data_IF_375209036538
#
_entry.id   IF_375209036538
#
_cell.length_a   1.000
_cell.length_b   1.000
_cell.length_c   1.000
_cell.angle_alpha   90.00
_cell.angle_beta   90.00
_cell.angle_gamma   90.00
#
_symmetry.space_group_name_H-M   'P 1'
#
loop_
_entity.id
_entity.type
_entity.pdbx_description
1 polymer ?
#
# COMPACT_ATOMS: atom_id res chain seq x y z
N UNK A 1 -0.51 29.83 -6.46
CA UNK A 1 0.46 29.13 -7.83
C UNK A 1 1.16 28.19 -7.42
N UNK A 2 0.54 26.83 -7.28
CA UNK A 2 1.32 25.79 -7.19
C UNK A 2 0.47 24.29 -8.01
N UNK A 3 0.45 24.72 -8.94
CA UNK A 3 -0.51 23.77 -9.54
C UNK A 3 0.08 22.54 -9.73
N UNK A 4 -0.81 21.78 -8.51
CA UNK A 4 -1.35 20.54 -8.90
C UNK A 4 -1.37 19.66 -10.42
N UNK A 5 -0.42 19.12 -11.09
CA UNK A 5 0.14 18.65 -12.08
C UNK A 5 -1.10 17.61 -12.03
N UNK A 6 -1.94 16.88 -13.24
CA UNK A 6 -2.13 15.48 -12.92
C UNK A 6 -1.70 14.88 -13.76
N UNK A 7 -1.80 13.85 -12.99
CA UNK A 7 -0.56 12.55 -13.49
C UNK A 7 -1.62 10.94 -12.49
N UNK A 8 -2.11 11.20 -11.41
CA UNK A 8 -2.56 10.45 -10.68
C UNK A 8 -3.75 10.20 -10.44
N UNK A 9 -4.43 10.04 -11.55
CA UNK A 9 -5.94 9.59 -11.71
C UNK A 9 -6.68 9.21 -10.45
N UNK A 10 -7.50 10.19 -9.86
CA UNK A 10 -8.01 9.87 -8.40
C UNK A 10 -9.33 8.65 -9.02
N UNK A 11 -9.13 7.55 -9.07
CA UNK A 11 -10.74 6.67 -8.38
C UNK A 11 -10.53 6.90 -6.90
N UNK A 12 -11.47 7.87 -6.21
CA UNK A 12 -11.83 8.03 -4.93
C UNK A 12 -12.06 6.17 -4.47
N UNK A 13 -11.66 5.77 -3.53
CA UNK A 13 -11.77 4.46 -3.54
C UNK A 13 -12.80 4.59 -2.91
N UNK A 14 -13.75 3.44 -2.81
CA UNK A 14 -15.66 3.83 -1.95
C UNK A 14 -15.45 3.84 -0.45
N UNK A 15 -14.10 3.49 -0.01
CA UNK A 15 -13.62 3.29 1.32
C UNK A 15 -13.29 4.96 1.60
N UNK A 16 -12.91 5.66 0.88
CA UNK A 16 -12.43 6.90 1.98
C UNK A 16 -13.56 7.90 1.68
N UNK A 17 -14.68 7.71 0.34
CA UNK A 17 -16.03 8.19 0.96
C UNK A 17 -17.19 7.82 2.16
N UNK A 18 -16.38 7.09 2.49
CA UNK A 18 -17.39 6.21 3.82
C UNK A 18 -16.61 7.08 5.49
N UNK A 19 -15.38 7.41 5.03
CA UNK A 19 -14.75 7.85 6.34
C UNK A 19 -15.14 9.33 6.57
N UNK A 20 -15.06 9.98 8.16
CA UNK A 20 -15.49 10.99 9.08
C UNK A 20 -15.02 12.08 8.08
N UNK A 21 -15.73 13.33 7.83
CA UNK A 21 -15.06 14.83 7.03
C UNK A 21 -13.61 14.81 7.74
N UNK A 22 -13.45 14.53 9.13
CA UNK A 22 -12.14 14.59 9.28
C UNK A 22 -11.31 14.29 9.46
N UNK A 23 -11.20 12.60 8.19
CA UNK A 23 -10.00 12.08 7.76
C UNK A 23 -10.68 11.94 6.46
N UNK A 24 -10.91 12.68 5.46
CA UNK A 24 -11.00 13.20 4.25
C UNK A 24 -9.93 13.08 3.48
N UNK A 25 -8.62 13.25 3.78
CA UNK A 25 -7.30 14.04 3.35
C UNK A 25 -6.70 12.92 3.65
N UNK A 26 -5.63 11.82 2.64
CA UNK A 26 -4.89 11.16 2.42
C UNK A 26 -3.87 11.22 3.68
N UNK A 27 -3.29 12.86 4.20
CA UNK A 27 -2.10 12.65 5.25
C UNK A 27 -2.75 12.36 6.24
N UNK A 28 -4.07 13.01 6.67
CA UNK A 28 -4.21 13.04 7.85
C UNK A 28 -4.57 11.97 8.36
N UNK A 29 -4.92 10.84 7.55
CA UNK A 29 -5.56 9.49 7.64
C UNK A 29 -4.35 8.73 7.90
N UNK A 30 -3.34 9.18 7.34
CA UNK A 30 -1.99 8.33 7.56
C UNK A 30 -1.36 8.47 8.78
N UNK A 31 -1.57 9.52 9.41
CA UNK A 31 -1.42 10.05 10.41
C UNK A 31 -1.10 9.40 11.49
N UNK A 32 -2.83 9.37 11.38
CA UNK A 32 -3.72 8.61 12.30
C UNK A 32 -3.46 7.41 12.86
N UNK A 33 -2.59 6.74 11.73
CA UNK A 33 -2.44 5.23 11.78
C UNK A 33 -3.05 4.08 11.09
N UNK A 34 -3.96 5.06 9.49
CA UNK A 34 -5.05 4.80 9.20
C UNK A 34 -3.95 3.53 8.57
N UNK A 35 -2.78 3.16 8.09
CA UNK A 35 -2.28 2.03 7.42
C UNK A 35 -2.27 1.29 8.44
N UNK A 36 -1.99 1.16 9.52
CA UNK A 36 -1.73 0.36 10.55
C UNK A 36 -3.23 -0.47 10.56
N UNK A 37 -4.66 0.86 10.83
CA UNK A 37 -5.70 -0.08 11.01
C UNK A 37 -5.99 -0.60 9.90
N UNK A 38 -5.95 -0.16 8.37
CA UNK A 38 -6.23 -0.50 7.55
C UNK A 38 -6.18 -2.31 6.82
N UNK A 39 -4.31 -2.74 7.86
CA UNK A 39 -3.69 -3.60 7.69
C UNK A 39 -4.18 -4.92 8.37
N UNK A 40 -4.67 -4.62 9.52
CA UNK A 40 -5.70 -5.76 10.01
C UNK A 40 -6.70 -6.68 9.24
N UNK A 41 -7.42 -5.70 8.40
CA UNK A 41 -8.18 -6.22 7.47
C UNK A 41 -7.63 -7.48 6.17
N UNK A 42 -6.39 -6.98 6.07
CA UNK A 42 -5.80 -7.68 4.48
C UNK A 42 -6.15 -9.18 5.06
N UNK A 43 -6.53 -10.03 5.79
CA UNK A 43 -6.73 -11.29 6.03
C UNK A 43 -8.33 -11.58 5.93
N UNK A 44 -9.26 -10.81 5.66
CA UNK A 44 -10.39 -10.83 5.63
C UNK A 44 -11.43 -11.92 4.70
N UNK A 45 -12.15 -12.59 4.68
CA UNK A 45 -12.98 -13.84 3.47
C UNK A 45 -13.40 -12.63 2.41
N UNK A 46 -13.45 -11.43 2.74
CA UNK A 46 -14.26 -10.75 1.21
C UNK A 46 -13.20 -10.07 0.67
N UNK A 47 -12.88 -11.12 -0.61
CA UNK A 47 -12.00 -10.05 -1.60
C UNK A 47 -12.21 -8.85 -2.05
N UNK A 48 -13.50 -8.07 -2.35
CA UNK A 48 -14.44 -6.83 -2.35
C UNK A 48 -13.82 -6.17 -1.40
N UNK A 49 -13.47 -6.54 -0.24
CA UNK A 49 -12.75 -5.81 0.99
C UNK A 49 -11.34 -5.74 1.28
N UNK A 50 -10.83 -6.58 0.52
CA UNK A 50 -9.60 -6.52 0.92
C UNK A 50 -9.17 -5.94 -0.57
N UNK A 51 -9.43 -6.04 -2.09
CA UNK A 51 -9.11 -4.88 -2.85
C UNK A 51 -9.41 -3.50 -2.84
N UNK A 52 -10.44 -3.47 -1.91
CA UNK A 52 -11.01 -1.78 -1.52
C UNK A 52 -9.74 -1.24 -0.21
N UNK A 53 -8.96 -2.15 0.75
CA UNK A 53 -8.18 -2.00 1.48
C UNK A 53 -7.00 -1.60 0.33
N UNK A 54 -6.76 -3.02 -0.58
CA UNK A 54 -5.64 -2.47 -1.17
C UNK A 54 -5.10 -1.03 -2.29
N UNK A 55 -6.28 -0.48 -2.45
CA UNK A 55 -6.71 0.37 -3.69
C UNK A 55 -6.33 1.84 -2.36
N UNK A 56 -7.06 1.67 -1.22
CA UNK A 56 -6.89 2.82 -0.27
C UNK A 56 -5.31 2.63 0.28
N UNK A 57 -4.58 1.67 0.76
CA UNK A 57 -3.41 1.81 0.75
C UNK A 57 -2.37 1.99 -0.44
N UNK A 58 -2.89 1.82 -1.24
CA UNK A 58 -2.20 2.70 -2.52
C UNK A 58 -1.90 3.94 -2.44
N UNK A 59 -3.27 4.53 -2.10
CA UNK A 59 -3.22 6.06 -1.98
C UNK A 59 -2.48 6.61 -1.09
N UNK A 60 -2.73 5.95 0.06
CA UNK A 60 -1.76 6.18 1.22
C UNK A 60 -0.13 6.24 1.47
N UNK A 61 0.28 5.11 0.32
CA UNK A 61 1.52 4.27 0.91
C UNK A 61 2.54 5.85 -0.18
N UNK A 62 2.38 6.33 -1.20
CA UNK A 62 2.79 7.43 -1.11
C UNK A 62 3.76 8.66 -0.42
N UNK A 63 2.49 8.69 0.48
CA UNK A 63 2.42 9.77 1.74
C UNK A 63 3.01 9.19 3.08
N UNK A 64 3.16 7.56 3.01
CA UNK A 64 3.55 6.82 4.42
C UNK A 64 4.85 6.40 4.49
N UNK A 65 5.96 6.98 3.07
CA UNK A 65 7.62 6.87 3.52
C UNK A 65 7.51 7.25 4.86
N UNK A 66 7.40 7.70 5.64
CA UNK A 66 7.99 8.48 6.91
C UNK A 66 7.02 7.69 7.93
N UNK A 67 6.42 6.77 8.04
CA UNK A 67 5.49 6.06 8.92
C UNK A 67 6.29 4.90 9.65
N UNK A 68 6.28 5.81 11.04
CA UNK A 68 6.68 3.90 11.65
C UNK A 68 5.98 2.31 11.84
N UNK A 69 6.53 1.39 12.38
CA UNK A 69 5.61 0.38 12.23
C UNK A 69 4.75 -0.65 11.66
N UNK A 70 5.66 -0.42 10.18
CA UNK A 70 4.80 -0.72 9.19
C UNK A 70 5.20 -1.97 8.54
N UNK A 71 6.09 -3.01 9.94
CA UNK A 71 6.91 -4.63 9.59
C UNK A 71 5.85 -5.11 9.62
N UNK A 72 4.68 -5.17 10.16
CA UNK A 72 3.71 -6.61 10.32
C UNK A 72 2.43 -5.73 8.64
N UNK A 73 2.51 -4.85 8.48
CA UNK A 73 1.86 -4.34 7.15
C UNK A 73 2.41 -5.14 5.86
N UNK A 74 3.74 -4.71 6.12
CA UNK A 74 4.94 -5.42 5.04
C UNK A 74 5.05 -7.13 4.86
N UNK A 75 4.85 -7.57 6.36
CA UNK A 75 4.71 -8.65 5.93
C UNK A 75 3.64 -9.24 5.53
N UNK A 76 2.16 -8.44 5.38
CA UNK A 76 1.07 -9.27 5.24
C UNK A 76 1.50 -9.24 3.41
N UNK A 77 1.39 -7.77 3.09
CA UNK A 77 1.46 -7.66 1.67
C UNK A 77 2.37 -8.63 1.23
N UNK A 78 3.76 -9.20 1.43
CA UNK A 78 4.11 -9.98 0.93
C UNK A 78 4.05 -11.49 0.78
N UNK A 79 3.23 -11.89 2.32
CA UNK A 79 2.41 -12.76 2.38
C UNK A 79 1.31 -12.75 0.71
N UNK A 80 0.77 -11.90 0.69
CA UNK A 80 -0.29 -11.44 -0.50
C UNK A 80 -0.18 -11.68 -1.57
N UNK A 81 1.70 -11.30 -2.50
CA UNK A 81 2.06 -11.54 -3.40
C UNK A 81 2.23 -13.36 -3.35
N UNK A 82 1.83 -14.00 -3.03
CA UNK A 82 1.68 -15.21 -3.15
C UNK A 82 0.47 -15.58 -3.57
N UNK A 83 -0.65 -14.69 -3.56
CA UNK A 83 -2.07 -15.19 -4.40
C UNK A 83 -2.07 -15.42 -5.08
N UNK A 84 -3.09 -16.57 -5.68
CA UNK A 84 -3.03 -16.84 -6.87
C UNK A 84 -4.05 -15.92 -7.72
N UNK A 85 -4.46 -14.88 -7.44
CA UNK A 85 -5.58 -13.68 -7.96
C UNK A 85 -4.19 -12.58 -8.30
N UNK A 86 -4.02 -12.39 -9.79
CA UNK A 86 -3.54 -11.58 -10.90
C UNK A 86 -3.69 -10.07 -9.82
N UNK A 87 -5.34 -9.99 -9.72
CA UNK A 87 -5.83 -8.14 -9.55
C UNK A 87 -4.93 -8.48 -8.09
N UNK A 88 -4.92 -9.00 -6.74
CA UNK A 88 -4.37 -8.83 -5.72
C UNK A 88 -2.64 -9.12 -5.90
N UNK A 89 -2.25 -9.59 -6.32
CA UNK A 89 -0.65 -9.43 -6.47
C UNK A 89 -0.35 -8.60 -7.20
N UNK A 90 -0.79 -7.52 -7.89
CA UNK A 90 -0.60 -6.41 -8.79
C UNK A 90 -0.66 -5.04 -7.72
N UNK A 91 -1.87 -5.42 -7.15
CA UNK A 91 -2.32 -3.94 -6.41
C UNK A 91 -1.27 -4.35 -5.04
N UNK A 92 -1.45 -5.49 -4.73
CA UNK A 92 -0.30 -5.51 -3.29
C UNK A 92 1.19 -5.31 -3.74
N UNK A 93 1.66 -5.61 -4.95
CA UNK A 93 2.91 -5.13 -5.64
C UNK A 93 3.17 -3.70 -5.68
N UNK A 94 1.97 -2.93 -6.33
CA UNK A 94 2.11 -1.64 -6.71
C UNK A 94 2.25 -1.02 -5.08
N UNK A 95 1.33 -1.26 -4.10
CA UNK A 95 1.80 -0.42 -2.65
C UNK A 95 2.98 -0.69 -2.22
N UNK A 96 3.59 -2.18 -2.01
CA UNK A 96 4.97 -2.67 -1.61
C UNK A 96 6.34 -1.65 -2.81
N UNK A 97 5.95 -1.21 -3.74
CA UNK A 97 6.68 -0.57 -4.27
C UNK A 97 6.79 0.77 -3.83
N UNK A 98 5.82 1.44 -3.90
CA UNK A 98 5.42 2.59 -3.11
C UNK A 98 6.23 2.97 -1.89
N UNK A 99 5.69 1.79 -0.67
CA UNK A 99 6.42 1.45 0.48
C UNK A 99 8.00 1.49 0.75
N UNK A 100 8.88 0.79 -0.58
CA UNK A 100 10.19 0.68 -0.74
C UNK A 100 10.90 1.69 -1.10
N UNK A 101 10.25 2.50 -2.08
CA UNK A 101 10.23 3.33 -2.66
C UNK A 101 11.20 4.46 -1.69
N UNK A 102 12.85 4.76 -2.37
CA UNK A 102 13.19 6.17 -1.38
C UNK A 102 13.31 5.84 0.09
N UNK A 103 12.72 4.76 0.71
CA UNK A 103 12.58 4.36 2.11
C UNK A 103 13.91 2.94 2.59
N UNK A 104 14.94 3.69 2.74
CA UNK A 104 15.79 2.25 3.54
C UNK A 104 15.13 1.36 4.70
N UNK A 105 15.01 1.79 5.13
CA UNK A 105 13.94 1.09 6.52
C UNK A 105 13.18 -0.01 6.09
N UNK A 106 12.14 0.15 5.32
CA UNK A 106 11.34 -0.45 4.86
C UNK A 106 12.25 -1.74 3.77
N UNK A 107 12.96 -1.19 2.72
CA UNK A 107 13.64 -2.52 1.80
C UNK A 107 14.62 -3.31 2.76
N UNK A 108 14.82 -2.99 3.74
CA UNK A 108 15.38 -3.70 4.69
C UNK A 108 14.53 -5.02 5.67
N UNK A 109 13.42 -4.57 5.54
CA UNK A 109 12.87 -5.25 6.12
C UNK A 109 12.28 -6.32 5.29
N UNK A 110 12.10 -5.82 4.22
CA UNK A 110 11.13 -6.44 2.66
C UNK A 110 12.35 -7.62 2.12
N UNK A 111 13.53 -7.16 2.99
CA UNK A 111 14.52 -8.25 2.54
C UNK A 111 14.96 -9.15 3.77
N UNK A 112 14.77 -8.84 4.75
CA UNK A 112 14.50 -9.75 5.77
C UNK A 112 13.49 -10.99 5.63
N UNK A 113 12.48 -10.59 5.39
CA UNK A 113 11.42 -11.18 5.43
C UNK A 113 11.55 -12.24 4.35
N UNK A 114 11.83 -11.71 3.21
CA UNK A 114 11.52 -13.00 1.93
C UNK A 114 12.70 -12.89 1.05
N UNK A 115 13.96 -12.59 1.53
CA UNK A 115 15.22 -12.40 0.68
C UNK A 115 15.47 -11.18 -0.06
N UNK A 116 16.47 -11.08 -1.32
CA UNK A 116 16.55 -10.43 -2.43
C UNK A 116 15.73 -10.99 -3.57
N UNK A 117 14.95 -12.10 -3.69
CA UNK A 117 14.01 -12.51 -4.70
C UNK A 117 12.97 -11.77 -4.80
N UNK A 118 12.25 -11.38 -3.41
CA UNK A 118 10.54 -10.33 -3.16
C UNK A 118 11.32 -9.61 -4.07
N UNK A 119 12.80 -8.60 -3.52
CA UNK A 119 13.09 -7.43 -3.72
C UNK A 119 13.38 -7.35 -5.15
N UNK A 120 13.69 -8.63 -5.97
CA UNK A 120 14.00 -8.34 -7.54
C UNK A 120 12.29 -8.56 -8.03
N UNK A 121 11.64 -9.30 -7.36
CA UNK A 121 10.23 -9.18 -8.37
C UNK A 121 9.92 -7.85 -8.26
N UNK A 122 9.80 -7.61 -6.94
CA UNK A 122 9.10 -5.65 -6.88
C UNK A 122 9.67 -5.17 -8.15
N UNK A 123 10.91 -4.83 -8.11
CA UNK A 123 11.61 -4.09 -8.72
C UNK A 123 11.60 -4.18 -10.44
N UNK A 124 11.53 -5.80 -11.12
CA UNK A 124 10.70 -6.17 -11.96
C UNK A 124 9.47 -5.43 -12.39
N UNK A 125 8.51 -5.73 -11.67
CA UNK A 125 7.20 -5.18 -12.15
C UNK A 125 6.98 -3.70 -11.66
N UNK A 126 7.87 -3.04 -11.70
CA UNK A 126 8.17 -1.89 -11.67
C UNK A 126 8.31 -0.93 -12.90
N UNK A 127 8.92 -1.66 -13.55
CA UNK A 127 9.35 -2.08 -14.55
C UNK A 127 8.25 -1.62 -15.75
N UNK A 128 7.04 -2.86 -15.36
CA UNK A 128 5.73 -3.04 -16.30
C UNK A 128 4.48 -2.70 -16.40
N UNK A 129 4.46 -1.48 -15.25
CA UNK A 129 3.30 -1.01 -14.55
C UNK A 129 3.41 0.56 -14.76
#
# INVERSE_FOLDING_TARGET
LSLWHPSSLFPTSPLLSLLPPSLTSPPLLCQAGGMQALSRHLGHRSTRLVHNILHTLRNLSDMATKQDHLDDLLRQLIVLLASNDVTTVTCTAGVLCNLTCNNAKNKTIVCQLHGVQVHMYIQTLHLYI
#
